data_IF_722950105703
#
_entry.id   IF_722950105703
#
_cell.length_a   1.000
_cell.length_b   1.000
_cell.length_c   1.000
_cell.angle_alpha   90.00
_cell.angle_beta   90.00
_cell.angle_gamma   90.00
#
_symmetry.space_group_name_H-M   'P 1'
#
loop_
_entity.id
_entity.type
_entity.pdbx_description
1 polymer ?
#
# COMPACT_ATOMS: atom_id res chain seq x y z
N UNK A 1 2.69 -1.86 -12.65
CA UNK A 1 1.41 -1.22 -12.29
C UNK A 1 1.54 -0.48 -11.60
N UNK A 2 1.94 -0.58 -10.45
CA UNK A 2 1.36 0.56 -9.05
C UNK A 2 2.38 2.04 -9.03
N UNK A 3 3.70 1.35 -9.65
CA UNK A 3 5.07 2.62 -10.35
C UNK A 3 4.19 3.21 -11.44
N UNK A 4 3.78 2.74 -12.54
CA UNK A 4 3.11 3.55 -13.38
C UNK A 4 1.94 4.95 -13.30
N UNK A 5 0.97 4.04 -12.10
CA UNK A 5 -0.22 4.42 -11.85
C UNK A 5 0.57 5.53 -11.20
N UNK A 6 1.55 5.23 -10.09
CA UNK A 6 1.70 6.68 -9.11
C UNK A 6 2.71 8.01 -9.90
N UNK A 7 3.28 7.21 -11.25
CA UNK A 7 4.24 8.14 -12.05
C UNK A 7 2.66 8.92 -12.83
N UNK A 8 1.34 8.63 -12.79
CA UNK A 8 0.47 9.05 -13.65
C UNK A 8 -0.46 10.12 -12.58
N UNK A 9 0.06 10.03 -11.36
CA UNK A 9 -0.48 11.34 -10.37
C UNK A 9 -1.79 10.62 -9.31
N UNK A 10 -1.56 8.94 -9.51
CA UNK A 10 -2.50 8.41 -9.19
C UNK A 10 -2.57 7.68 -7.86
N UNK A 11 -3.66 7.75 -6.72
CA UNK A 11 -3.55 6.94 -5.59
C UNK A 11 -3.34 5.86 -6.11
N UNK A 12 -2.92 4.52 -5.25
CA UNK A 12 -2.64 3.56 -5.59
C UNK A 12 -3.76 2.12 -4.37
N UNK A 13 -4.23 1.64 -4.73
CA UNK A 13 -4.83 0.75 -3.54
C UNK A 13 -4.35 -0.80 -4.50
N UNK A 14 -3.58 -1.49 -3.78
CA UNK A 14 -2.78 -3.25 -4.68
C UNK A 14 -2.83 -4.40 -4.03
N UNK A 15 -3.06 -5.20 -4.21
CA UNK A 15 -3.45 -6.72 -3.77
C UNK A 15 -2.03 -6.74 -3.13
N UNK A 16 -2.19 -7.49 -1.50
CA UNK A 16 -0.85 -8.44 -0.81
C UNK A 16 -0.07 -9.72 -2.05
N UNK A 17 0.79 -9.67 -2.27
CA UNK A 17 1.97 -8.50 -1.47
C UNK A 17 2.19 -8.05 -2.92
N UNK A 18 2.58 -6.59 -2.35
CA UNK A 18 2.82 -5.21 -2.80
C UNK A 18 3.98 -5.47 -4.25
N UNK A 19 5.10 -6.21 -3.67
CA UNK A 19 5.96 -6.73 -4.56
C UNK A 19 6.54 -7.71 -3.61
N UNK A 20 8.25 -8.56 -4.70
CA UNK A 20 8.66 -9.22 -4.47
C UNK A 20 9.97 -9.39 -2.80
N UNK A 21 10.34 -8.24 -2.92
CA UNK A 21 11.23 -7.55 -1.52
C UNK A 21 11.10 -5.82 -1.22
N UNK A 22 11.77 -5.66 -0.38
CA UNK A 22 11.43 -4.77 0.56
C UNK A 22 12.12 -3.14 -0.11
N UNK A 23 13.79 -3.67 -0.60
CA UNK A 23 13.87 -2.52 -1.53
C UNK A 23 12.81 -1.93 -3.10
N UNK A 24 12.24 -2.68 -3.57
CA UNK A 24 11.32 -2.27 -4.32
C UNK A 24 10.25 -1.72 -3.64
N UNK A 25 9.46 -2.31 -2.57
CA UNK A 25 8.12 -1.53 -1.62
C UNK A 25 9.29 0.05 -1.43
N UNK A 26 10.35 0.04 -0.87
CA UNK A 26 10.80 1.52 -0.29
C UNK A 26 11.11 2.28 -2.00
N UNK A 27 11.23 2.26 -3.18
CA UNK A 27 11.20 2.63 -4.40
C UNK A 27 9.86 3.12 -4.60
N UNK A 28 8.85 2.52 -4.44
CA UNK A 28 7.54 2.84 -4.76
C UNK A 28 7.13 3.73 -3.73
N UNK A 29 7.26 3.49 -2.16
CA UNK A 29 6.92 4.50 -1.08
C UNK A 29 7.31 5.98 -1.28
N UNK A 30 8.77 5.84 -1.59
CA UNK A 30 9.29 7.25 -1.73
C UNK A 30 8.84 8.04 -2.88
N UNK A 31 8.15 6.75 -4.31
CA UNK A 31 7.66 7.83 -5.07
C UNK A 31 6.59 8.16 -4.89
N UNK A 32 5.61 7.49 -3.98
CA UNK A 32 4.00 7.77 -3.70
C UNK A 32 4.78 9.29 -3.00
N UNK A 33 5.50 9.14 -1.84
CA UNK A 33 5.49 10.46 -0.79
C UNK A 33 5.96 11.30 -1.40
N UNK A 34 6.99 11.66 -3.10
CA UNK A 34 7.77 12.23 -3.16
C UNK A 34 6.33 12.93 -4.20
N UNK A 35 5.71 12.80 -4.49
CA UNK A 35 3.86 12.91 -5.34
C UNK A 35 3.03 13.27 -4.65
N UNK A 36 2.32 13.24 -3.66
CA UNK A 36 2.03 13.46 -2.03
C UNK A 36 0.95 11.99 -2.29
N UNK A 37 1.02 11.09 -2.78
CA UNK A 37 -0.15 10.21 -3.18
C UNK A 37 -0.13 9.25 -2.21
N UNK A 38 -1.00 8.46 -1.90
CA UNK A 38 -1.58 7.15 -1.31
C UNK A 38 -0.71 6.19 -1.80
N UNK A 39 -0.06 5.07 -1.40
CA UNK A 39 -0.13 4.21 -1.76
C UNK A 39 -0.15 2.67 -0.10
N UNK A 40 -1.12 2.32 -0.92
CA UNK A 40 -2.44 1.50 0.05
C UNK A 40 -2.36 -0.13 -0.45
N UNK A 41 -2.39 -0.72 0.20
CA UNK A 41 -2.12 -2.06 0.30
C UNK A 41 -4.01 -2.99 1.34
N UNK A 42 -4.21 -4.51 0.49
CA UNK A 42 -5.25 -5.07 0.89
C UNK A 42 -4.75 -5.90 2.00
N UNK A 43 -4.53 -5.43 2.92
CA UNK A 43 -4.11 -6.56 4.55
C UNK A 43 -5.93 -6.62 5.14
N UNK A 44 -6.46 -7.18 4.23
CA UNK A 44 -7.79 -7.69 4.81
C UNK A 44 -7.77 -8.13 6.25
N UNK A 45 -6.94 -8.76 6.74
CA UNK A 45 -6.86 -9.30 7.71
C UNK A 45 -6.89 -8.23 8.63
N UNK A 46 -6.31 -6.94 8.85
CA UNK A 46 -6.47 -6.28 9.45
C UNK A 46 -7.76 -4.99 9.59
N UNK A 47 -8.66 -5.69 8.60
CA UNK A 47 -10.00 -4.96 8.89
C UNK A 47 -11.00 -5.69 9.75
N UNK A 48 -10.61 -7.17 9.95
CA UNK A 48 -11.61 -7.91 10.37
C UNK A 48 -11.68 -8.11 11.77
N UNK A 49 -12.88 -7.83 12.19
CA UNK A 49 -13.56 -7.90 13.26
C UNK A 49 -12.87 -8.85 14.79
N UNK A 50 -12.54 -9.53 14.32
CA UNK A 50 -11.71 -10.81 15.54
C UNK A 50 -10.29 -10.29 15.64
N UNK A 51 -9.62 -9.46 14.57
CA UNK A 51 -8.34 -9.30 14.67
C UNK A 51 -8.37 -7.82 15.28
N UNK A 52 -9.64 -7.28 15.24
CA UNK A 52 -9.69 -5.58 15.95
C UNK A 52 -10.00 -6.04 16.97
N UNK A 53 -9.06 -5.61 18.12
CA UNK A 53 -9.10 -6.13 19.27
C UNK A 53 -10.29 -5.10 19.91
N UNK A 54 -11.09 -5.80 20.24
CA UNK A 54 -12.49 -5.10 20.71
C UNK A 54 -12.40 -5.46 22.26
N UNK A 55 -11.52 -4.59 22.76
CA UNK A 55 -11.44 -4.12 24.24
C UNK A 55 -12.69 -3.35 24.61
N UNK A 56 -13.74 -4.37 24.82
CA UNK A 56 -14.69 -4.29 25.98
C UNK A 56 -15.34 -5.29 26.33
#
# INVERSE_FOLDING_TARGET
MIRQALEAGCHVFAEKPACLNAGEFAKLVKLADTKHLHLMLALANRTNPETQGHGN
#
